data_IF_340906212927
#
_entry.id   IF_340906212927
#
_cell.length_a   1.000
_cell.length_b   1.000
_cell.length_c   1.000
_cell.angle_alpha   90.00
_cell.angle_beta   90.00
_cell.angle_gamma   90.00
#
_symmetry.space_group_name_H-M   'P 1'
#
loop_
_entity.id
_entity.type
_entity.pdbx_description
1 polymer ?
#
# COMPACT_ATOMS: atom_id res chain seq x y z
N UNK A 1 9.34 6.41 9.15
CA UNK A 1 8.10 5.66 10.24
C UNK A 1 7.05 4.96 9.16
N UNK A 2 6.57 4.01 9.23
CA UNK A 2 5.30 3.00 8.32
C UNK A 2 3.89 3.09 8.67
N UNK A 3 3.21 4.03 7.91
CA UNK A 3 1.47 4.36 8.49
C UNK A 3 1.02 2.31 7.99
N UNK A 4 0.52 1.41 8.45
CA UNK A 4 -0.35 0.17 8.23
C UNK A 4 -1.67 0.69 7.79
N UNK A 5 -1.70 0.22 6.49
CA UNK A 5 -3.19 0.67 6.00
C UNK A 5 -4.52 -0.52 6.31
N UNK A 6 -3.66 -1.66 6.41
CA UNK A 6 -4.54 -3.27 7.05
C UNK A 6 -3.85 -3.72 7.19
N UNK A 7 -3.55 -3.83 8.77
CA UNK A 7 -2.69 -5.25 9.19
C UNK A 7 -3.82 -6.15 9.30
N UNK A 8 -4.84 -6.15 8.89
CA UNK A 8 -5.84 -6.76 8.73
C UNK A 8 -5.93 -8.57 7.63
N UNK A 9 -5.43 -6.83 6.41
CA UNK A 9 -5.60 -7.61 4.65
C UNK A 9 -4.52 -8.38 4.43
N UNK A 10 -4.81 -9.34 3.41
CA UNK A 10 -4.10 -10.06 2.75
C UNK A 10 -4.07 -9.24 1.09
N UNK A 11 -2.66 -8.54 0.54
CA UNK A 11 -2.37 -7.75 -0.20
C UNK A 11 -1.77 -8.85 -1.08
N UNK A 12 -2.37 -9.11 -2.59
CA UNK A 12 -2.09 -10.48 -3.26
C UNK A 12 -1.71 -9.68 -4.83
N UNK A 13 -0.67 -9.81 -5.41
CA UNK A 13 -0.71 -9.83 -6.83
C UNK A 13 -1.42 -10.88 -7.59
N UNK A 14 -2.19 -10.67 -8.55
CA UNK A 14 -2.71 -11.54 -9.33
C UNK A 14 -1.71 -12.50 -9.99
N UNK A 15 -0.23 -12.32 -10.14
CA UNK A 15 0.55 -12.87 -10.70
C UNK A 15 1.19 -14.01 -9.93
N UNK A 16 1.32 -13.22 -8.87
CA UNK A 16 1.88 -13.94 -7.24
C UNK A 16 1.00 -14.41 -6.59
N UNK A 17 0.01 -14.91 -6.29
CA UNK A 17 -1.18 -14.99 -5.55
C UNK A 17 -0.62 -15.85 -3.83
N UNK A 18 0.85 -16.13 -3.83
CA UNK A 18 1.39 -17.16 -2.57
C UNK A 18 2.35 -16.32 -2.19
N UNK A 19 2.02 -14.65 -2.19
CA UNK A 19 2.88 -13.72 -1.50
C UNK A 19 2.20 -12.75 -1.18
N UNK A 20 1.51 -13.04 0.40
CA UNK A 20 0.77 -11.96 0.96
C UNK A 20 1.33 -10.98 1.56
N UNK A 21 1.13 -9.54 0.78
CA UNK A 21 2.01 -8.95 1.37
C UNK A 21 1.01 -7.72 2.11
N UNK A 22 1.41 -6.44 3.00
CA UNK A 22 1.00 -5.56 4.11
C UNK A 22 1.03 -4.41 2.74
N UNK A 23 -0.15 -3.48 2.92
CA UNK A 23 0.06 -2.32 2.60
C UNK A 23 0.48 -1.59 3.30
N UNK A 24 1.42 -0.82 3.41
CA UNK A 24 2.09 0.15 3.91
C UNK A 24 2.65 1.81 3.32
N UNK A 25 2.36 2.82 4.27
CA UNK A 25 2.58 3.91 3.80
C UNK A 25 4.45 4.62 4.15
N UNK A 26 5.15 4.41 3.72
CA UNK A 26 6.38 4.65 4.11
C UNK A 26 6.71 6.35 3.96
N UNK A 27 6.74 6.92 5.26
CA UNK A 27 7.33 8.03 5.42
C UNK A 27 8.44 8.38 6.02
N UNK A 28 9.04 9.50 5.63
CA UNK A 28 10.30 9.83 5.94
C UNK A 28 9.86 10.51 7.47
N UNK A 29 10.35 10.69 8.87
CA UNK A 29 10.10 11.09 9.90
C UNK A 29 10.28 13.24 10.16
N UNK A 30 10.24 13.53 8.44
CA UNK A 30 10.32 14.80 8.62
C UNK A 30 8.69 15.62 8.38
N UNK A 31 8.15 15.41 9.37
CA UNK A 31 6.55 16.23 9.23
C UNK A 31 6.99 17.36 8.64
N UNK A 32 6.27 18.07 7.18
CA UNK A 32 6.85 18.97 6.69
C UNK A 32 6.29 19.95 7.49
N UNK A 33 6.34 21.44 7.30
CA UNK A 33 6.18 22.50 8.14
C UNK A 33 4.93 22.85 8.58
N UNK A 34 4.43 22.38 7.44
CA UNK A 34 2.89 22.22 7.03
C UNK A 34 1.83 21.18 8.03
N UNK A 35 2.48 20.40 8.58
CA UNK A 35 2.05 19.35 8.89
C UNK A 35 1.51 18.33 8.17
N UNK A 36 1.86 18.35 7.03
CA UNK A 36 1.43 17.15 6.03
C UNK A 36 3.09 16.21 5.76
N UNK A 37 2.18 15.00 6.25
CA UNK A 37 2.71 13.61 5.79
C UNK A 37 3.22 13.47 4.28
N UNK A 38 4.27 13.57 3.77
CA UNK A 38 4.39 12.90 2.36
C UNK A 38 5.28 11.66 2.54
N UNK A 39 5.37 10.79 1.28
CA UNK A 39 5.86 9.38 1.63
C UNK A 39 5.22 9.11 0.24
N UNK A 40 5.84 7.43 0.32
CA UNK A 40 5.19 5.96 -0.41
C UNK A 40 4.54 5.74 -0.17
N UNK A 41 3.59 5.07 -1.05
CA UNK A 41 3.39 4.06 -0.52
C UNK A 41 3.46 2.89 -0.95
N UNK A 42 3.79 1.42 0.06
CA UNK A 42 4.62 0.80 -0.81
C UNK A 42 3.37 -0.54 -0.10
N UNK A 43 3.90 -2.47 -0.60
CA UNK A 43 3.73 -3.00 -0.21
C UNK A 43 4.46 -4.36 0.18
N UNK A 44 5.02 -4.34 1.41
CA UNK A 44 5.77 -5.29 2.19
C UNK A 44 5.25 -6.80 2.48
N UNK A 45 6.26 -7.59 1.98
CA UNK A 45 6.10 -9.19 3.25
C UNK A 45 5.90 -9.15 4.19
N UNK A 46 5.45 -8.64 5.25
CA UNK A 46 5.46 -8.62 6.81
C UNK A 46 5.03 -10.53 7.19
N UNK A 47 5.16 -11.55 6.37
CA UNK A 47 5.04 -12.37 6.71
C UNK A 47 7.13 -13.26 7.33
N UNK A 48 7.28 -12.67 8.64
CA UNK A 48 8.81 -13.51 9.26
C UNK A 48 8.98 -14.47 8.98
N UNK A 49 8.35 -15.54 8.74
CA UNK A 49 8.77 -16.97 8.42
C UNK A 49 9.43 -17.28 6.79
N UNK A 50 9.10 -15.87 5.99
CA UNK A 50 9.39 -16.34 4.84
C UNK A 50 10.52 -15.88 4.14
N UNK A 51 11.29 -16.43 2.94
CA UNK A 51 12.74 -16.41 2.92
C UNK A 51 13.01 -14.81 1.90
N UNK A 52 11.86 -14.39 1.88
CA UNK A 52 11.44 -12.91 1.05
C UNK A 52 10.78 -11.89 1.89
N UNK A 53 10.81 -12.06 3.18
CA UNK A 53 10.52 -10.91 4.13
C UNK A 53 11.40 -10.01 3.94
N UNK A 54 10.10 -8.87 4.21
CA UNK A 54 10.45 -7.83 3.68
C UNK A 54 10.91 -7.20 2.60
N UNK A 55 10.71 -7.97 1.55
CA UNK A 55 10.39 -7.42 0.16
C UNK A 55 9.40 -6.53 0.51
N UNK A 56 10.19 -5.23 -0.62
CA UNK A 56 9.13 -4.16 -0.93
C UNK A 56 8.84 -4.25 -1.85
N UNK A 57 7.74 -3.31 -2.34
CA UNK A 57 6.83 -3.47 -3.64
C UNK A 57 6.63 -1.75 -3.84
N UNK A 58 7.29 -0.68 -4.23
CA UNK A 58 6.55 0.58 -4.38
C UNK A 58 5.08 0.51 -5.51
N UNK A 59 4.12 0.77 -4.70
CA UNK A 59 2.77 1.21 -5.24
C UNK A 59 2.66 2.60 -6.01
N UNK A 60 3.41 3.38 -5.35
CA UNK A 60 3.00 4.67 -5.89
C UNK A 60 4.25 5.65 -6.23
N UNK A 61 4.85 6.57 -6.88
CA UNK A 61 5.91 7.54 -6.45
C UNK A 61 6.16 7.88 -5.08
N UNK A 62 7.43 8.45 -4.80
CA UNK A 62 7.93 8.99 -3.29
C UNK A 62 7.31 10.18 -3.79
N UNK A 63 7.36 10.93 -2.13
CA UNK A 63 7.01 12.32 -1.68
C UNK A 63 5.45 12.69 -2.49
N UNK A 64 4.22 11.47 -2.37
CA UNK A 64 2.93 11.64 -1.99
C UNK A 64 2.13 11.67 -0.96
N UNK A 65 1.43 12.82 -1.28
CA UNK A 65 1.05 13.08 0.08
C UNK A 65 0.04 11.66 0.76
N UNK A 66 -0.18 11.54 2.27
CA UNK A 66 -0.98 10.83 2.48
C UNK A 66 -2.33 10.69 2.57
N UNK A 67 -2.92 11.92 2.54
CA UNK A 67 -4.24 12.34 2.03
C UNK A 67 -4.66 12.08 0.90
N UNK A 68 -3.68 12.11 -0.32
CA UNK A 68 -3.90 11.85 -1.67
C UNK A 68 -4.02 10.18 -1.59
N UNK A 69 -2.65 9.90 -0.90
CA UNK A 69 -3.06 7.91 -0.95
C UNK A 69 -4.27 7.55 -0.23
N UNK A 70 -4.93 7.91 0.61
CA UNK A 70 -5.66 7.90 1.50
C UNK A 70 -7.29 7.85 0.60
N UNK A 71 -7.21 9.46 -0.27
CA UNK A 71 -8.19 9.49 -0.68
C UNK A 71 -8.48 8.88 -2.17
N UNK A 72 -7.30 8.39 -2.85
CA UNK A 72 -7.22 7.64 -3.96
C UNK A 72 -7.56 5.96 -3.15
N UNK A 73 -6.98 5.86 -1.96
CA UNK A 73 -7.74 4.39 -1.48
C UNK A 73 -9.15 4.51 -1.35
N UNK A 74 -9.52 5.72 -0.99
CA UNK A 74 -11.34 5.44 -0.37
C UNK A 74 -11.99 4.16 -1.10
N UNK A 75 -12.75 3.46 0.22
CA UNK A 75 -13.59 2.35 -0.22
C UNK A 75 -13.08 1.09 -0.87
N UNK A 76 -11.60 0.79 -0.65
CA UNK A 76 -10.68 -0.16 -1.29
C UNK A 76 -11.38 -1.57 -0.58
N UNK A 77 -12.15 -1.58 0.40
CA UNK A 77 -12.49 -2.85 1.32
C UNK A 77 -13.99 -3.33 0.12
N UNK A 78 -14.28 -2.60 -0.71
CA UNK A 78 -15.50 -2.72 -1.25
C UNK A 78 -15.08 -3.29 -2.51
N UNK A 79 -14.02 -2.22 -3.11
CA UNK A 79 -13.94 -2.13 -5.24
C UNK A 79 -12.92 -2.93 -5.43
N UNK A 80 -11.42 -3.36 -4.39
CA UNK A 80 -10.50 -3.87 -4.42
C UNK A 80 -10.39 -5.21 -3.71
N UNK A 81 -11.54 -5.42 -3.61
CA UNK A 81 -11.53 -6.85 -2.02
C UNK A 81 -11.98 -8.22 -3.36
N UNK A 82 -11.28 -9.14 -3.43
CA UNK A 82 -11.01 -10.54 -4.24
C UNK A 82 -12.15 -11.27 -3.30
N UNK A 83 -11.65 -11.71 -1.82
CA UNK A 83 -12.42 -12.40 -0.86
C UNK A 83 -12.29 -11.99 0.37
N UNK A 84 -12.33 -12.41 1.35
CA UNK A 84 -12.86 -12.30 2.54
C UNK A 84 -11.50 -11.18 3.53
N UNK A 85 -10.24 -11.92 3.11
CA UNK A 85 -9.51 -11.13 3.72
C UNK A 85 -8.35 -11.24 2.53
N UNK A 86 -8.68 -10.80 1.85
CA UNK A 86 -7.52 -11.07 0.65
C UNK A 86 -8.35 -10.02 -0.95
N UNK A 87 -7.41 -8.61 -1.36
CA UNK A 87 -7.56 -7.53 -1.67
C UNK A 87 -6.45 -7.85 -2.74
N UNK A 88 -7.10 -7.21 -4.25
CA UNK A 88 -6.29 -7.43 -5.39
C UNK A 88 -5.18 -6.29 -5.51
N UNK A 89 -3.58 -6.30 -5.72
CA UNK A 89 -3.23 -5.27 -5.37
C UNK A 89 -3.01 -4.38 -6.72
N UNK A 90 -3.04 -5.35 -7.77
CA UNK A 90 -2.96 -4.86 -8.72
C UNK A 90 -4.21 -3.55 -9.33
N UNK A 91 -5.34 -3.68 -8.79
CA UNK A 91 -6.42 -2.46 -8.56
C UNK A 91 -6.06 -1.81 -7.95
N UNK A 92 -4.97 -1.90 -6.87
CA UNK A 92 -4.87 -0.40 -5.93
C UNK A 92 -4.03 -0.02 -6.64
N UNK A 93 -2.57 -0.28 -7.57
CA UNK A 93 -2.32 0.17 -8.22
C UNK A 93 -2.64 0.77 -9.53
N UNK A 94 -3.60 0.36 -9.97
CA UNK A 94 -4.32 0.86 -11.14
C UNK A 94 -4.80 2.05 -10.58
N UNK A 95 -5.93 2.15 -9.46
CA UNK A 95 -5.93 3.16 -8.91
C UNK A 95 -5.00 4.41 -8.66
N UNK A 96 -4.13 4.02 -7.91
CA UNK A 96 -2.71 4.92 -7.86
C UNK A 96 -2.14 5.64 -8.95
N UNK A 97 -2.38 4.83 -10.21
CA UNK A 97 -2.23 5.59 -11.01
C UNK A 97 -2.94 6.10 -11.92
N UNK A 98 -4.40 5.82 -12.19
CA UNK A 98 -5.55 6.86 -12.46
C UNK A 98 -5.77 7.90 -11.44
N UNK A 99 -5.23 8.04 -10.05
CA UNK A 99 -4.88 9.23 -9.68
C UNK A 99 -3.59 9.94 -10.21
N UNK A 100 -2.78 9.76 -10.73
CA UNK A 100 -1.61 10.12 -10.99
C UNK A 100 -0.85 10.02 -9.84
N UNK A 101 -0.58 9.18 -9.18
CA UNK A 101 0.32 9.36 -7.70
C UNK A 101 1.29 8.00 -7.97
N UNK A 102 1.65 7.85 -9.50
CA UNK A 102 2.68 6.37 -9.80
C UNK A 102 4.27 7.20 -9.95
#
# INVERSE_FOLDING_TARGET
MDIDFALAWNFVDPTDYDRPRQLRFRHENQAQASGAITGQLIAVIAAASRADHGDTLPISRPDVSYDDIAAALDGWQHWARRSDNTIDLDLIRQRIHNAGLD
#
